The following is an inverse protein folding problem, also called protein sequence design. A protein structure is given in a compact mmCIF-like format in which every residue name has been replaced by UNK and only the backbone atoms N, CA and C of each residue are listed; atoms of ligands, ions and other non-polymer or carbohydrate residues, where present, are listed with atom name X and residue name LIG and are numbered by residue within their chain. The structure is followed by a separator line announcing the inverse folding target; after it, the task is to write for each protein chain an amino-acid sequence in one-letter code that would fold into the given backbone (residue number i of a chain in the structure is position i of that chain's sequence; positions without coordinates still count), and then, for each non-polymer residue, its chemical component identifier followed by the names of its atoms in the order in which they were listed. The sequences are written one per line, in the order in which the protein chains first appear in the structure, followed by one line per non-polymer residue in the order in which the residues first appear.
data_IF_764220556264
#
_entry.id   IF_764220556264
#
_cell.length_a   1.000
_cell.length_b   1.000
_cell.length_c   1.000
_cell.angle_alpha   90.00
_cell.angle_beta   90.00
_cell.angle_gamma   90.00
#
_symmetry.space_group_name_H-M   'P 1'
#
loop_
_entity.id
_entity.type
_entity.pdbx_description
1 polymer ?
#
# COMPACT_ATOMS: atom_id res chain seq x y z
N UNK A 1 -11.93 12.00 -2.19
CA UNK A 1 -12.13 10.45 -1.84
C UNK A 1 -11.31 9.20 -1.49
N UNK A 2 -11.46 8.41 -0.85
CA UNK A 2 -10.55 7.50 0.16
C UNK A 2 -10.22 6.21 -1.06
N UNK A 3 -9.22 5.86 -0.94
CA UNK A 3 -8.99 4.58 -1.99
C UNK A 3 -8.40 3.66 -0.55
N UNK A 4 -8.77 2.50 -1.22
CA UNK A 4 -9.11 1.14 -0.13
C UNK A 4 -8.34 0.28 -1.34
N UNK A 5 -7.35 -0.57 -0.65
CA UNK A 5 -6.46 -1.56 -1.37
C UNK A 5 -6.68 -2.74 -0.83
N UNK A 6 -6.67 -3.52 -1.28
CA UNK A 6 -6.64 -4.92 -0.45
C UNK A 6 -4.85 -5.45 -0.40
N UNK A 7 -4.84 -6.28 0.23
CA UNK A 7 -3.74 -7.29 0.66
C UNK A 7 -2.46 -7.13 -0.14
N UNK A 8 -2.66 -7.43 -1.42
CA UNK A 8 -2.12 -7.90 -2.55
C UNK A 8 -1.59 -6.73 -3.15
N UNK A 9 -2.74 -5.76 -3.17
CA UNK A 9 -1.83 -4.03 -3.54
C UNK A 9 -0.93 -3.85 -2.99
N UNK A 10 -1.18 -4.00 -2.07
CA UNK A 10 -0.11 -3.29 -0.54
C UNK A 10 1.28 -4.15 -0.60
N UNK A 11 1.48 -5.43 -0.97
CA UNK A 11 2.60 -6.23 -1.02
C UNK A 11 3.03 -5.60 -2.60
N UNK A 12 2.34 -5.52 -3.79
CA UNK A 12 2.89 -5.58 -5.00
C UNK A 12 3.27 -3.79 -4.60
N UNK A 13 2.56 -3.12 -4.08
CA UNK A 13 3.63 -1.88 -4.30
C UNK A 13 4.30 -1.70 -3.27
N UNK A 14 5.11 -2.41 -2.36
CA UNK A 14 6.58 -2.59 -1.80
C UNK A 14 7.13 -2.97 -3.07
N UNK A 15 6.60 -4.06 -3.22
CA UNK A 15 7.65 -5.15 -4.22
C UNK A 15 8.05 -3.35 -5.48
N UNK A 16 7.48 -3.22 -5.54
CA UNK A 16 7.95 -1.95 -6.87
C UNK A 16 8.72 -0.90 -6.61
N UNK A 17 8.27 -0.42 -4.90
CA UNK A 17 9.50 0.14 -4.61
C UNK A 17 10.32 -0.16 -3.68
N UNK A 18 11.05 -1.38 -3.82
CA UNK A 18 11.37 -1.91 -3.24
C UNK A 18 11.85 -1.63 -1.70
N UNK A 19 11.07 -1.88 -0.84
CA UNK A 19 10.72 -1.61 0.07
C UNK A 19 10.04 -2.78 0.97
N UNK A 20 10.57 -2.82 2.38
CA UNK A 20 10.14 -4.14 3.08
C UNK A 20 9.43 -3.55 3.66
N UNK A 21 8.59 -4.47 4.71
CA UNK A 21 7.75 -4.49 5.55
C UNK A 21 7.95 -2.94 6.37
N UNK A 22 9.16 -3.32 7.57
CA UNK A 22 9.87 -2.45 7.51
C UNK A 22 9.77 -0.71 7.21
N UNK A 23 10.29 -1.17 6.26
CA UNK A 23 10.01 0.49 5.51
C UNK A 23 8.80 0.84 5.48
N UNK A 24 7.56 0.17 5.13
CA UNK A 24 6.43 0.75 4.92
C UNK A 24 5.98 1.31 6.30
N UNK A 25 5.95 0.19 7.57
CA UNK A 25 6.00 0.72 8.67
C UNK A 25 6.83 2.05 9.34
N UNK A 26 7.54 2.23 8.90
CA UNK A 26 8.31 3.50 9.50
C UNK A 26 7.91 4.88 8.31
N UNK A 27 7.74 4.74 6.93
CA UNK A 27 6.99 5.80 6.40
C UNK A 27 5.70 6.13 6.59
N UNK A 28 4.72 5.13 6.77
CA UNK A 28 3.42 5.23 7.00
C UNK A 28 3.06 5.50 8.45
N UNK A 29 3.92 5.27 9.08
CA UNK A 29 3.86 5.58 10.60
C UNK A 29 2.67 4.36 11.27
N UNK A 30 2.97 3.02 11.06
CA UNK A 30 2.00 1.89 11.30
C UNK A 30 2.94 0.95 12.04
N UNK A 31 2.34 0.32 12.98
CA UNK A 31 2.83 -0.87 13.33
C UNK A 31 3.50 -1.82 11.86
N UNK A 32 4.48 -2.39 12.31
CA UNK A 32 4.93 -3.27 11.20
C UNK A 32 4.00 -5.32 11.58
N UNK A 33 3.74 -5.34 13.13
CA UNK A 33 2.77 -6.04 13.43
C UNK A 33 1.53 -5.91 11.93
N UNK A 34 1.06 -4.83 12.19
CA UNK A 34 -0.45 -4.48 11.20
C UNK A 34 -0.19 -4.62 10.17
N UNK A 35 1.08 -4.06 10.05
CA UNK A 35 1.19 -4.47 7.95
C UNK A 35 1.34 -6.18 7.85
N UNK A 36 1.94 -6.46 8.42
CA UNK A 36 2.26 -8.17 8.25
C UNK A 36 1.22 -8.74 8.25
N UNK A 37 -0.41 -8.59 9.61
CA UNK A 37 -1.42 -9.27 9.52
C UNK A 37 -2.10 -9.09 8.45
N UNK A 38 -2.20 -7.48 8.09
CA UNK A 38 -2.57 -6.89 6.61
C UNK A 38 -2.60 -7.69 5.50
N UNK A 39 -1.12 -7.81 5.40
CA UNK A 39 -0.31 -8.58 4.20
C UNK A 39 -0.81 -9.99 3.82
N UNK A 40 -1.18 -10.72 5.67
CA UNK A 40 -1.42 -12.21 5.05
C UNK A 40 -3.01 -12.22 4.97
N UNK A 41 -3.57 -11.64 4.65
CA UNK A 41 -5.05 -11.58 4.75
C UNK A 41 -5.48 -11.53 6.32
N UNK A 42 -5.14 -11.87 7.66
CA UNK A 42 -5.34 -12.02 8.52
C UNK A 42 -6.35 -11.11 9.19
N UNK A 43 -6.31 -9.67 8.60
CA UNK A 43 -7.49 -8.42 9.34
C UNK A 43 -7.09 -7.62 7.93
N UNK A 44 -8.31 -6.52 8.16
CA UNK A 44 -7.85 -5.75 7.41
C UNK A 44 -7.26 -4.04 8.32
N UNK A 45 -7.41 -3.08 7.96
CA UNK A 45 -6.87 -1.68 8.14
C UNK A 45 -8.00 -0.94 8.37
N UNK A 46 -8.38 -0.20 9.86
CA UNK A 46 -8.81 0.75 9.89
C UNK A 46 -8.79 1.56 9.08
N UNK A 47 -9.49 2.63 8.92
CA UNK A 47 -9.74 3.49 7.99
C UNK A 47 -8.64 4.53 7.83
N UNK A 48 -8.42 5.19 8.94
CA UNK A 48 -7.35 5.80 8.88
C UNK A 48 -5.82 5.10 8.90
N UNK A 49 -5.49 4.05 9.37
CA UNK A 49 -4.56 3.69 9.06
C UNK A 49 -4.32 2.86 7.67
N UNK A 50 -5.71 2.47 6.63
CA UNK A 50 -5.78 2.61 5.51
C UNK A 50 -4.69 3.80 4.75
N UNK A 51 -5.44 4.64 5.04
CA UNK A 51 -5.29 6.21 4.42
C UNK A 51 -3.89 6.64 4.94
N UNK A 52 -2.91 6.47 5.41
CA UNK A 52 -1.60 6.62 5.75
C UNK A 52 -0.96 5.73 5.20
N UNK A 53 -1.43 4.38 5.04
CA UNK A 53 -0.60 3.58 3.49
C UNK A 53 -0.83 3.67 2.81
N UNK A 54 -2.06 4.11 2.04
CA UNK A 54 -2.41 4.81 0.77
C UNK A 54 -1.82 5.91 -0.06
N UNK A 55 -1.56 6.77 1.26
CA UNK A 55 -0.95 7.69 0.91
C UNK A 55 0.36 8.07 0.75
N UNK A 56 0.97 7.05 1.74
CA UNK A 56 2.60 7.37 1.54
C UNK A 56 2.92 6.49 -0.11
N UNK A 57 2.32 5.88 -0.45
CA UNK A 57 2.45 5.06 -1.85
C UNK A 57 2.18 5.80 -2.92
N UNK A 58 1.54 6.75 -2.49
CA UNK A 58 0.68 7.38 -3.81
C UNK A 58 2.11 8.74 -3.58
N UNK A 59 2.32 8.82 -2.41
CA UNK A 59 3.40 10.39 -2.39
C UNK A 59 4.88 9.95 -3.14
N UNK A 60 4.85 8.53 -3.64
CA UNK A 60 5.91 7.71 -3.63
C UNK A 60 5.66 7.29 -5.37
N UNK A 61 4.82 7.61 -5.51
CA UNK A 61 4.11 7.77 -7.64
C UNK A 61 3.49 6.03 -7.23
N UNK A 62 3.09 5.56 -6.69
CA UNK A 62 2.20 4.53 -7.07
C UNK A 62 1.03 4.40 -6.84
N UNK A 63 0.20 3.97 -8.06
CA UNK A 63 -1.13 4.32 -8.40
C UNK A 63 -1.94 2.88 -8.38
N UNK A 64 -3.61 2.91 -7.88
CA UNK A 64 -4.39 2.06 -7.99
C UNK A 64 -5.46 2.32 -7.96
N UNK A 65 -5.91 0.76 -8.71
CA UNK A 65 -6.94 0.97 -9.60
C UNK A 65 -7.58 -0.44 -9.29
N UNK A 66 -9.37 -0.26 -9.10
CA UNK A 66 -9.85 -2.10 -9.35
C UNK A 66 -10.96 -1.67 -9.69
N UNK A 67 -10.84 -2.21 -10.87
CA UNK A 67 -12.05 -2.49 -11.62
C UNK A 67 -12.50 -3.77 -12.35
N UNK A 68 -13.93 -3.88 -12.26
CA UNK A 68 -14.57 -5.36 -12.67
C UNK A 68 -13.40 -6.29 -12.50
N UNK A 69 -13.49 -6.69 -11.11
CA UNK A 69 -12.62 -8.28 -10.85
C UNK A 69 -11.05 -7.78 -11.12
N UNK A 70 -10.51 -6.41 -11.59
CA UNK A 70 -9.37 -6.73 -12.03
C UNK A 70 -8.70 -5.51 -10.93
N UNK A 71 -7.34 -6.08 -10.58
CA UNK A 71 -6.47 -5.06 -9.52
C UNK A 71 -5.76 -4.13 -10.14
N UNK A 72 -5.31 -3.32 -10.38
CA UNK A 72 -3.92 -2.43 -11.10
C UNK A 72 -3.05 -1.98 -9.49
N UNK A 73 -1.77 -1.86 -9.82
CA UNK A 73 -0.79 -1.54 -9.34
C UNK A 73 0.47 -0.82 -9.65
N UNK A 74 0.29 0.27 -10.15
CA UNK A 74 1.91 0.36 -11.46
C UNK A 74 2.44 1.67 -10.54
N UNK A 75 3.72 1.80 -10.94
CA UNK A 75 5.22 2.84 -10.03
C UNK A 75 5.33 4.20 -11.68
N UNK A 76 4.70 5.18 -11.03
CA UNK A 76 4.75 6.37 -12.13
C UNK A 76 6.32 7.06 -11.20
N UNK A 77 6.59 6.72 -12.43
CA UNK A 77 8.43 7.45 -12.35
C UNK A 77 9.01 8.65 -12.97
N UNK A 78 9.14 9.31 -11.97
CA UNK A 78 9.21 10.33 -12.90
C UNK A 78 10.44 10.88 -14.00
N UNK A 79 10.41 11.31 -14.80
CA UNK A 79 11.41 11.24 -15.56
C UNK A 79 12.13 12.34 -15.32
N UNK A 80 13.85 12.31 -15.36
CA UNK A 80 14.74 13.40 -15.18
C UNK A 80 14.41 14.15 -16.30
#
# INVERSE_FOLDING_TARGET
MNIIINYKQCKAARALLDWSQEDLSQKAEVAKATIGDFERGARNLRIETMQKVVGIFEENGIRFETEKGRILVELVEKSQ
#
